data_IF_162882386834
#
_entry.id   IF_162882386834
#
_cell.length_a   1.000
_cell.length_b   1.000
_cell.length_c   1.000
_cell.angle_alpha   90.00
_cell.angle_beta   90.00
_cell.angle_gamma   90.00
#
_symmetry.space_group_name_H-M   'P 1'
#
loop_
_entity.id
_entity.type
_entity.pdbx_description
1 polymer ?
#
# COMPACT_ATOMS: atom_id res chain seq x y z
N UNK A 1 11.69 -25.69 22.46
CA UNK A 1 11.50 -24.53 22.99
C UNK A 1 12.85 -24.08 23.32
N UNK A 2 14.13 -24.40 23.37
CA UNK A 2 15.29 -24.01 23.18
C UNK A 2 15.75 -23.33 21.90
N UNK A 3 16.14 -22.12 22.07
CA UNK A 3 15.87 -21.15 20.98
C UNK A 3 15.11 -20.35 20.64
N UNK A 4 14.02 -21.18 21.16
CA UNK A 4 13.10 -20.06 20.66
C UNK A 4 12.77 -18.93 21.27
N UNK A 5 12.61 -17.18 21.11
CA UNK A 5 12.59 -15.99 21.63
C UNK A 5 11.74 -15.87 22.35
N UNK A 6 11.79 -15.49 23.21
CA UNK A 6 10.91 -15.08 24.43
C UNK A 6 10.56 -16.21 25.36
N UNK A 7 11.15 -18.05 25.43
CA UNK A 7 10.84 -18.83 26.07
C UNK A 7 12.22 -18.74 26.79
N UNK A 8 11.91 -19.65 27.81
CA UNK A 8 13.14 -19.81 28.76
C UNK A 8 12.59 -20.32 30.02
N UNK A 9 13.72 -21.13 30.73
CA UNK A 9 13.47 -22.30 31.93
C UNK A 9 13.56 -21.04 33.39
N UNK A 10 12.70 -21.46 33.95
CA UNK A 10 12.57 -20.84 34.88
C UNK A 10 12.77 -21.43 36.46
N UNK A 11 12.53 -21.07 37.63
CA UNK A 11 13.43 -21.37 38.40
C UNK A 11 13.36 -23.00 38.93
N UNK A 12 12.09 -23.46 38.59
CA UNK A 12 11.59 -24.40 38.88
C UNK A 12 12.24 -25.70 38.10
N UNK A 13 12.64 -24.94 36.97
CA UNK A 13 13.17 -25.98 35.52
C UNK A 13 11.90 -26.23 34.82
N UNK A 14 10.76 -25.04 34.65
CA UNK A 14 10.13 -25.69 33.75
C UNK A 14 10.32 -24.68 32.73
N UNK A 15 9.98 -24.90 31.43
CA UNK A 15 9.54 -23.61 30.08
C UNK A 15 8.27 -23.30 30.57
N UNK A 16 8.84 -21.40 30.62
CA UNK A 16 7.88 -21.01 30.60
C UNK A 16 8.24 -19.58 29.59
N UNK A 17 7.17 -19.13 29.03
CA UNK A 17 7.05 -17.77 28.19
C UNK A 17 7.53 -16.54 29.05
N UNK A 18 7.89 -15.30 28.52
CA UNK A 18 8.55 -14.12 29.22
C UNK A 18 7.94 -13.09 28.60
N UNK A 19 6.17 -13.26 28.95
CA UNK A 19 5.27 -12.07 28.78
C UNK A 19 5.35 -10.71 29.83
N UNK A 20 5.59 -9.52 29.34
CA UNK A 20 5.34 -8.50 29.94
C UNK A 20 4.12 -8.19 30.76
N UNK A 21 3.99 -8.25 32.54
CA UNK A 21 3.13 -8.63 33.16
C UNK A 21 1.72 -7.12 33.28
N UNK A 22 2.08 -6.00 32.89
CA UNK A 22 1.67 -4.68 32.99
C UNK A 22 0.56 -4.56 32.08
N UNK A 23 0.46 -5.33 30.92
CA UNK A 23 -0.14 -4.40 29.84
C UNK A 23 -0.41 -5.55 28.83
N UNK A 24 -1.68 -5.95 28.36
CA UNK A 24 -2.10 -6.41 27.55
C UNK A 24 -1.96 -6.20 26.43
N UNK A 25 -2.57 -7.11 25.23
CA UNK A 25 -2.26 -6.76 23.73
C UNK A 25 -2.24 -7.77 22.58
N UNK A 26 -1.83 -7.90 21.67
CA UNK A 26 -2.36 -8.85 20.42
C UNK A 26 -0.74 -9.49 20.09
N UNK A 27 -0.31 -10.65 20.06
CA UNK A 27 0.52 -11.50 20.03
C UNK A 27 0.88 -11.40 18.08
N UNK A 28 1.66 -11.25 17.79
CA UNK A 28 2.06 -10.98 15.80
C UNK A 28 3.12 -11.71 16.05
N UNK A 29 2.86 -13.22 15.05
CA UNK A 29 4.10 -14.02 14.54
C UNK A 29 4.81 -13.38 13.52
N UNK A 30 5.80 -13.46 13.50
CA UNK A 30 7.10 -13.28 12.70
C UNK A 30 7.45 -14.58 12.19
N UNK A 31 6.72 -14.50 10.38
CA UNK A 31 7.01 -15.61 9.38
C UNK A 31 8.50 -15.15 8.74
N UNK A 32 9.49 -16.07 8.48
CA UNK A 32 10.69 -16.34 7.73
C UNK A 32 9.83 -16.26 6.42
N UNK A 33 10.88 -16.46 5.64
CA UNK A 33 10.99 -16.56 3.69
C UNK A 33 10.32 -18.55 3.74
N UNK A 34 10.92 -19.32 5.08
CA UNK A 34 10.83 -20.27 5.14
C UNK A 34 9.54 -20.71 5.54
N UNK A 35 8.37 -20.23 6.23
CA UNK A 35 7.17 -20.03 6.58
C UNK A 35 6.93 -20.48 7.86
N UNK A 36 8.05 -20.64 8.51
CA UNK A 36 8.33 -21.09 10.25
C UNK A 36 8.14 -19.34 10.57
N UNK A 37 8.09 -19.87 12.08
CA UNK A 37 7.57 -18.42 13.15
C UNK A 37 9.01 -18.50 13.62
N UNK A 38 9.53 -17.29 13.08
CA UNK A 38 11.15 -16.92 13.28
C UNK A 38 10.80 -16.14 14.60
N UNK A 39 9.76 -15.62 15.42
CA UNK A 39 9.48 -15.01 16.53
C UNK A 39 8.47 -14.10 16.82
N UNK A 40 8.02 -13.25 17.40
CA UNK A 40 6.63 -12.58 17.98
C UNK A 40 7.20 -11.50 17.97
N UNK A 41 5.91 -10.60 18.17
CA UNK A 41 5.69 -9.06 18.71
C UNK A 41 4.54 -9.13 19.65
N UNK A 42 4.18 -8.63 20.51
CA UNK A 42 3.06 -8.02 21.17
C UNK A 42 2.56 -6.81 20.76
N UNK A 43 1.69 -6.86 20.00
CA UNK A 43 1.22 -4.63 19.88
C UNK A 43 0.55 -4.82 21.57
N UNK A 44 0.64 -3.82 22.21
CA UNK A 44 0.84 -3.18 23.20
C UNK A 44 -0.95 -2.44 22.97
N UNK A 45 -2.48 -3.07 23.92
CA UNK A 45 -3.32 -2.25 23.99
C UNK A 45 -3.11 -0.25 24.35
N UNK A 46 -2.16 -0.88 25.29
CA UNK A 46 -1.76 0.79 25.87
C UNK A 46 -0.64 0.66 25.68
N UNK A 47 0.41 2.18 24.83
CA UNK A 47 1.83 1.80 25.21
C UNK A 47 2.55 2.53 26.17
N UNK A 48 3.45 1.22 26.68
CA UNK A 48 4.20 1.50 27.46
C UNK A 48 5.01 2.90 27.80
N UNK A 49 5.36 3.80 28.41
CA UNK A 49 5.86 4.97 28.92
C UNK A 49 6.92 4.24 29.99
N UNK A 50 8.19 5.05 30.02
CA UNK A 50 9.09 5.06 31.15
C UNK A 50 8.85 6.07 31.70
N UNK A 51 9.10 6.07 33.52
CA UNK A 51 8.31 7.23 34.51
C UNK A 51 8.88 8.81 34.14
N UNK A 52 10.24 8.50 33.78
CA UNK A 52 10.57 9.71 33.30
C UNK A 52 10.52 9.92 31.83
N UNK A 53 9.96 9.92 31.11
CA UNK A 53 9.49 10.34 29.82
C UNK A 53 8.53 11.15 29.57
N UNK A 54 8.93 12.08 28.74
CA UNK A 54 8.50 13.64 28.69
C UNK A 54 6.84 13.24 28.21
N UNK A 55 5.91 14.35 28.46
CA UNK A 55 3.90 13.97 28.59
C UNK A 55 4.13 13.74 26.87
N UNK A 56 5.06 14.07 26.29
CA UNK A 56 4.71 14.53 24.59
C UNK A 56 5.06 13.10 23.74
N UNK A 57 6.04 12.47 24.84
CA UNK A 57 6.48 10.82 23.98
C UNK A 57 5.78 10.22 24.00
N UNK A 58 5.22 9.45 22.59
CA UNK A 58 4.46 8.08 22.41
C UNK A 58 5.62 7.20 22.53
N UNK A 59 5.07 6.41 23.80
CA UNK A 59 5.81 5.25 24.49
C UNK A 59 5.73 4.11 23.52
N UNK A 60 6.07 3.29 23.73
CA UNK A 60 6.39 1.76 23.01
C UNK A 60 5.30 0.90 22.80
N UNK A 61 4.97 0.82 21.61
CA UNK A 61 3.59 0.00 21.14
C UNK A 61 3.83 -1.25 20.84
N UNK A 62 4.82 -1.45 20.92
CA UNK A 62 5.44 -2.99 19.95
C UNK A 62 6.43 -3.86 21.20
N UNK A 63 6.25 -4.67 21.29
CA UNK A 63 7.65 -5.23 21.95
C UNK A 63 7.74 -6.79 21.25
N UNK A 64 9.13 -7.01 21.14
CA UNK A 64 9.71 -8.59 20.27
C UNK A 64 9.85 -9.13 21.73
N UNK A 65 9.57 -9.97 21.65
CA UNK A 65 9.06 -11.49 22.52
C UNK A 65 11.09 -11.89 22.52
N UNK A 66 11.39 -12.14 23.60
CA UNK A 66 13.16 -12.23 23.56
C UNK A 66 13.22 -12.39 25.39
N UNK A 67 14.22 -13.70 25.56
CA UNK A 67 14.54 -13.80 26.63
C UNK A 67 15.58 -14.04 27.28
N UNK A 68 16.26 -12.79 26.45
CA UNK A 68 17.66 -12.47 26.66
C UNK A 68 18.20 -12.42 28.02
N UNK A 69 19.06 -13.06 28.55
CA UNK A 69 19.62 -12.93 29.94
C UNK A 69 18.64 -13.99 31.14
N UNK A 70 17.54 -14.64 30.56
CA UNK A 70 17.25 -15.55 31.18
C UNK A 70 18.16 -17.20 30.82
N UNK A 71 17.71 -18.10 31.81
CA UNK A 71 18.17 -19.50 31.69
C UNK A 71 17.57 -20.41 30.84
N UNK A 72 18.34 -20.96 29.39
CA UNK A 72 18.12 -21.57 27.96
C UNK A 72 17.51 -20.37 27.28
N UNK A 73 17.15 -19.18 27.86
CA UNK A 73 16.81 -17.79 26.76
C UNK A 73 17.66 -17.76 25.55
N UNK A 74 17.05 -16.81 24.80
CA UNK A 74 17.75 -16.52 23.73
C UNK A 74 17.57 -15.01 23.23
N UNK A 75 18.00 -14.65 22.22
CA UNK A 75 17.42 -13.06 21.95
C UNK A 75 16.41 -13.16 20.70
N UNK A 76 15.90 -12.46 20.40
CA UNK A 76 14.94 -12.19 19.26
C UNK A 76 15.64 -12.50 17.94
N UNK A 77 17.02 -11.80 18.01
CA UNK A 77 17.92 -11.53 16.75
C UNK A 77 17.15 -10.93 15.48
N UNK A 78 16.30 -9.78 15.64
CA UNK A 78 15.80 -8.42 15.39
C UNK A 78 15.28 -9.61 13.37
N UNK A 79 14.32 -10.51 13.64
CA UNK A 79 14.02 -11.07 12.47
C UNK A 79 12.89 -10.42 11.73
N UNK A 80 13.16 -10.61 10.48
CA UNK A 80 12.67 -9.85 9.13
C UNK A 80 11.27 -11.00 8.98
N UNK A 81 9.75 -10.45 8.95
CA UNK A 81 8.50 -10.29 8.37
C UNK A 81 8.70 -11.20 6.87
N UNK A 82 8.06 -12.24 6.70
CA UNK A 82 8.01 -12.35 4.84
C UNK A 82 6.35 -12.96 4.62
N UNK A 83 5.99 -11.94 4.00
CA UNK A 83 4.20 -12.94 3.72
C UNK A 83 3.86 -12.64 1.98
N UNK A 84 3.90 -13.61 1.63
CA UNK A 84 3.65 -13.78 0.14
C UNK A 84 4.69 -15.07 -0.54
N UNK A 85 4.53 -14.74 -2.15
CA UNK A 85 5.64 -15.92 -2.98
C UNK A 85 6.84 -15.47 -2.54
N UNK A 86 7.66 -16.65 -1.93
CA UNK A 86 8.88 -16.07 -2.35
C UNK A 86 9.61 -16.13 -3.71
N UNK A 87 9.29 -16.32 -4.72
CA UNK A 87 9.30 -16.13 -6.17
C UNK A 87 9.19 -15.54 -6.80
N UNK A 88 8.88 -14.89 -6.03
CA UNK A 88 8.24 -12.88 -6.76
C UNK A 88 9.02 -12.45 -7.32
N UNK A 89 8.84 -11.82 -8.92
CA UNK A 89 9.72 -11.01 -9.26
C UNK A 89 10.17 -10.20 -8.72
N UNK A 90 8.92 -9.15 -8.42
CA UNK A 90 8.70 -7.44 -7.13
C UNK A 90 8.71 -8.01 -5.92
N UNK A 91 9.06 -7.41 -5.34
CA UNK A 91 9.01 -7.65 -3.55
C UNK A 91 8.83 -6.26 -2.71
N UNK A 92 8.23 -6.16 -2.03
CA UNK A 92 8.12 -5.17 -1.57
C UNK A 92 8.38 -4.65 0.04
N UNK A 93 8.94 -3.82 0.47
CA UNK A 93 9.50 -3.97 1.65
C UNK A 93 9.30 -2.45 2.91
N UNK A 94 8.64 -2.57 3.82
CA UNK A 94 7.95 -2.14 4.58
C UNK A 94 8.22 -1.90 6.49
N UNK A 95 7.88 -0.90 6.98
CA UNK A 95 7.94 -1.16 8.43
C UNK A 95 7.04 -2.12 8.95
N UNK A 96 6.75 -2.91 9.88
CA UNK A 96 5.93 -3.40 10.31
C UNK A 96 5.19 -4.44 10.26
N UNK A 97 5.12 -5.80 11.04
CA UNK A 97 4.62 -7.03 10.38
C UNK A 97 3.24 -6.87 9.93
N UNK A 98 2.17 -6.34 10.76
CA UNK A 98 1.05 -6.25 10.39
C UNK A 98 0.58 -5.40 9.18
N UNK A 99 1.26 -4.40 8.79
CA UNK A 99 1.55 -3.70 7.53
C UNK A 99 1.71 -4.53 6.61
N UNK A 100 2.79 -5.06 6.57
CA UNK A 100 2.63 -6.12 5.60
C UNK A 100 1.63 -7.48 5.49
N UNK A 101 1.05 -7.49 6.50
CA UNK A 101 0.22 -8.58 6.62
C UNK A 101 -1.11 -7.95 5.53
N UNK A 102 -1.41 -6.73 6.16
CA UNK A 102 -2.60 -5.86 5.70
C UNK A 102 -2.23 -5.56 4.23
N UNK A 103 -1.36 -5.09 3.79
CA UNK A 103 -0.45 -4.64 2.78
C UNK A 103 -0.79 -5.54 1.58
N UNK A 104 -0.50 -7.07 2.14
CA UNK A 104 0.17 -8.43 0.98
C UNK A 104 -1.79 -8.51 0.79
N UNK A 105 -2.65 -8.66 2.05
CA UNK A 105 -3.99 -8.82 2.07
C UNK A 105 -5.25 -7.87 1.00
N UNK A 106 -4.47 -6.68 0.76
CA UNK A 106 -5.32 -6.07 -0.22
C UNK A 106 -4.76 -5.65 -1.00
N UNK A 107 -3.34 -5.76 -1.28
CA UNK A 107 -2.72 -5.54 -2.87
C UNK A 107 -2.68 -7.00 -3.39
N UNK A 108 -2.46 -8.38 -2.90
CA UNK A 108 -1.77 -9.57 -3.28
C UNK A 108 -0.53 -9.20 -3.80
N UNK A 109 0.34 -8.59 -3.16
CA UNK A 109 1.66 -8.97 -3.57
C UNK A 109 2.48 -9.43 -2.31
N UNK A 110 3.94 -9.50 -2.87
CA UNK A 110 4.64 -10.21 -1.51
C UNK A 110 5.51 -8.91 -0.55
N UNK A 111 5.58 -9.22 0.45
CA UNK A 111 5.44 -7.92 1.42
C UNK A 111 7.20 -8.90 2.00
N UNK A 112 8.01 -8.02 2.28
CA UNK A 112 9.03 -7.83 3.88
C UNK A 112 8.96 -6.84 4.70
N UNK A 113 8.74 -7.37 5.96
CA UNK A 113 8.62 -6.08 6.45
C UNK A 113 10.40 -6.10 7.96
N UNK A 114 10.57 -5.13 7.83
CA UNK A 114 11.71 -4.95 9.58
C UNK A 114 10.71 -4.64 10.70
N UNK A 115 11.42 -4.48 11.61
CA UNK A 115 10.58 -4.80 12.83
C UNK A 115 10.76 -3.00 13.64
N UNK A 116 11.06 -2.34 12.44
CA UNK A 116 11.57 -1.15 13.04
C UNK A 116 12.65 -0.44 11.83
N UNK A 117 12.36 1.01 10.92
CA UNK A 117 13.00 1.41 9.99
C UNK A 117 14.60 1.39 9.54
N UNK A 118 15.60 1.00 11.15
CA UNK A 118 16.45 0.67 11.31
C UNK A 118 17.18 -0.59 11.71
N UNK A 119 16.04 -1.81 11.76
CA UNK A 119 16.44 -2.87 11.77
C UNK A 119 16.45 -3.81 10.43
N UNK A 120 17.23 -3.13 9.60
CA UNK A 120 18.05 -4.24 8.38
C UNK A 120 18.99 -5.05 8.05
N UNK A 121 19.45 -6.08 9.89
CA UNK A 121 20.55 -6.42 9.53
C UNK A 121 20.50 -7.59 9.11
N UNK A 122 19.08 -8.26 8.65
CA UNK A 122 18.94 -9.44 7.96
C UNK A 122 18.60 -9.51 6.69
N UNK A 123 18.23 -8.45 6.57
CA UNK A 123 17.19 -8.01 4.71
C UNK A 123 18.63 -8.64 4.08
N UNK A 124 19.59 -8.56 3.98
CA UNK A 124 21.07 -8.81 3.40
C UNK A 124 21.24 -10.39 3.33
N UNK A 125 21.05 -11.07 4.15
CA UNK A 125 20.79 -12.55 3.64
C UNK A 125 19.25 -12.43 2.81
N UNK A 126 18.49 -12.43 3.19
CA UNK A 126 17.05 -12.54 2.95
C UNK A 126 17.06 -11.99 1.23
N UNK A 127 17.84 -10.77 1.23
CA UNK A 127 17.88 -10.20 -0.36
C UNK A 127 18.79 -11.17 -1.78
N UNK A 128 19.84 -11.79 -0.92
CA UNK A 128 20.52 -12.73 -1.19
C UNK A 128 19.84 -14.10 -1.77
N UNK A 129 18.61 -14.50 -1.08
CA UNK A 129 17.86 -15.70 -1.15
C UNK A 129 17.03 -15.20 -2.00
N UNK A 130 15.88 -13.84 -1.80
CA UNK A 130 14.78 -13.07 -2.91
C UNK A 130 15.87 -13.01 -4.55
N UNK A 131 16.83 -12.53 -4.19
CA UNK A 131 17.70 -13.04 -5.79
C UNK A 131 17.94 -14.27 -6.56
N UNK A 132 18.21 -14.85 -6.10
CA UNK A 132 18.67 -16.39 -6.22
C UNK A 132 17.12 -17.00 -6.49
N UNK A 133 15.70 -16.18 -6.28
CA UNK A 133 14.33 -17.45 -5.96
C UNK A 133 14.02 -16.29 -7.31
N UNK A 134 14.76 -15.42 -7.91
CA UNK A 134 13.78 -14.93 -9.02
C UNK A 134 13.62 -13.21 -8.94
N UNK A 135 13.55 -12.71 -7.79
CA UNK A 135 13.11 -11.30 -7.69
C UNK A 135 14.57 -10.47 -8.13
N UNK A 136 13.60 -10.14 -8.94
CA UNK A 136 14.39 -8.62 -9.92
C UNK A 136 14.17 -7.41 -9.23
N UNK A 137 13.33 -7.04 -8.58
CA UNK A 137 13.01 -5.34 -8.25
C UNK A 137 12.64 -5.50 -6.75
N UNK A 138 12.86 -4.67 -5.61
CA UNK A 138 12.46 -4.41 -4.15
C UNK A 138 11.88 -3.06 -4.78
N UNK A 139 10.37 -3.21 -3.79
CA UNK A 139 9.75 -1.61 -4.07
C UNK A 139 10.20 -1.33 -2.33
N UNK A 140 10.79 -0.06 -2.05
CA UNK A 140 10.55 0.70 -1.03
C UNK A 140 9.30 1.23 -0.77
N UNK A 141 8.62 0.74 0.31
CA UNK A 141 7.40 1.53 1.27
C UNK A 141 7.56 1.67 2.49
N UNK A 142 8.50 2.10 2.64
CA UNK A 142 8.21 2.95 4.52
C UNK A 142 7.95 3.68 4.37
N UNK A 143 7.01 3.81 5.64
CA UNK A 143 6.55 5.20 5.82
C UNK A 143 6.46 6.23 5.53
N UNK A 144 5.49 7.01 5.17
CA UNK A 144 5.61 8.49 4.48
C UNK A 144 6.32 9.87 5.02
N UNK A 145 6.31 9.20 6.29
CA UNK A 145 7.42 10.24 7.14
C UNK A 145 8.62 10.42 7.22
N UNK A 146 9.28 9.52 6.26
CA UNK A 146 10.56 9.25 5.76
C UNK A 146 10.98 10.69 5.40
N UNK A 147 10.14 11.49 4.37
CA UNK A 147 10.89 13.15 4.30
C UNK A 147 10.78 13.72 5.36
N UNK A 148 9.91 13.80 5.96
CA UNK A 148 10.50 14.66 8.07
C UNK A 148 11.48 13.67 8.87
N UNK A 149 11.40 12.70 8.59
CA UNK A 149 12.48 11.73 9.76
C UNK A 149 13.84 11.09 8.61
N UNK A 150 14.56 11.59 9.68
CA UNK A 150 16.18 11.21 8.46
C UNK A 150 16.14 9.63 9.47
N UNK A 151 16.19 8.84 10.84
CA UNK A 151 15.93 8.20 11.15
C UNK A 151 15.36 6.89 9.69
N UNK A 152 14.08 7.24 9.11
CA UNK A 152 13.47 6.27 8.46
C UNK A 152 13.86 6.56 6.81
N UNK A 153 14.83 7.43 6.65
CA UNK A 153 15.42 7.83 5.72
C UNK A 153 16.41 7.18 5.17
N UNK A 154 17.21 7.27 6.48
CA UNK A 154 18.59 5.87 6.65
C UNK A 154 18.07 4.68 6.80
N UNK A 155 17.12 4.36 6.83
CA UNK A 155 16.71 2.99 6.41
C UNK A 155 16.06 2.67 5.24
N UNK A 156 15.13 3.92 4.36
CA UNK A 156 15.11 3.71 3.30
C UNK A 156 16.35 3.45 2.44
N UNK A 157 17.40 3.90 2.53
CA UNK A 157 18.78 4.23 1.89
C UNK A 157 19.40 2.85 1.82
N UNK A 158 19.67 2.41 2.81
CA UNK A 158 19.94 0.66 3.56
C UNK A 158 19.07 -0.14 2.58
N UNK A 159 18.05 0.21 2.30
CA UNK A 159 17.34 -0.85 1.35
C UNK A 159 17.87 -1.37 -0.03
N UNK A 160 18.01 0.26 -0.47
CA UNK A 160 18.59 0.85 -1.64
C UNK A 160 20.10 0.28 -2.27
N UNK A 161 20.25 0.63 -1.16
CA UNK A 161 22.08 -0.36 -0.49
C UNK A 161 22.37 -1.49 -1.00
N UNK A 162 21.48 -2.31 -0.26
CA UNK A 162 21.33 -3.95 -0.29
C UNK A 162 20.55 -4.60 -1.47
N UNK A 163 19.28 -3.65 -2.46
CA UNK A 163 18.99 -4.48 -3.57
C UNK A 163 20.04 -4.47 -4.40
N UNK A 164 20.75 -3.34 -4.69
CA UNK A 164 21.83 -2.44 -5.57
C UNK A 164 23.03 -3.95 -5.48
N UNK A 165 23.32 -4.00 -4.22
CA UNK A 165 24.61 -5.22 -3.76
C UNK A 165 24.64 -6.57 -4.44
N UNK A 166 22.74 -6.87 -4.45
CA UNK A 166 22.66 -8.21 -4.70
C UNK A 166 21.99 -7.73 -6.52
N UNK A 167 22.49 -6.78 -7.18
CA UNK A 167 22.04 -6.59 -8.49
C UNK A 167 20.10 -6.46 -8.80
N UNK A 168 19.69 -6.38 -7.83
CA UNK A 168 18.38 -5.95 -8.27
C UNK A 168 17.82 -4.22 -8.29
N UNK A 169 16.88 -4.53 -8.89
CA UNK A 169 16.44 -2.62 -9.26
C UNK A 169 15.52 -2.19 -7.34
N UNK A 170 15.77 -0.81 -7.47
CA UNK A 170 15.14 -0.80 -6.47
C UNK A 170 14.44 0.74 -6.09
N UNK A 171 13.43 0.87 -6.15
CA UNK A 171 12.32 2.16 -6.71
C UNK A 171 11.59 2.36 -5.33
N UNK A 172 11.73 3.76 -4.97
CA UNK A 172 10.69 4.06 -3.90
C UNK A 172 8.62 4.52 -4.09
N UNK A 173 8.05 3.41 -3.40
CA UNK A 173 6.54 3.77 -3.14
C UNK A 173 6.25 5.10 -2.92
N UNK A 174 5.42 6.23 -3.30
CA UNK A 174 5.17 7.11 -2.71
C UNK A 174 3.54 6.93 -2.87
N UNK A 175 2.51 7.35 -1.85
CA UNK A 175 1.36 7.81 -1.79
C UNK A 175 1.05 9.05 -0.81
N UNK A 176 0.00 9.39 -0.95
CA UNK A 176 -0.92 10.64 0.21
C UNK A 176 -0.30 10.77 1.68
N UNK A 177 0.32 11.69 1.62
CA UNK A 177 1.13 11.74 2.93
C UNK A 177 0.08 11.82 4.02
N UNK A 178 -1.35 11.59 4.14
CA UNK A 178 -1.73 11.89 5.19
C UNK A 178 -2.34 10.99 5.75
N UNK A 179 -2.07 9.37 4.91
CA UNK A 179 -1.52 8.24 5.16
C UNK A 179 0.14 7.91 5.63
N UNK A 180 0.01 7.51 7.02
CA UNK A 180 1.00 7.39 7.32
C UNK A 180 1.87 6.11 6.18
N UNK A 181 1.15 5.09 7.15
CA UNK A 181 1.20 3.65 6.46
C UNK A 181 1.09 2.96 4.84
N UNK A 182 1.22 2.28 4.69
CA UNK A 182 1.14 1.50 3.14
C UNK A 182 -0.72 1.03 3.10
N UNK A 183 -0.85 0.15 4.15
CA UNK A 183 -1.98 -0.42 4.86
C UNK A 183 -2.83 0.57 5.00
N UNK A 184 -3.05 1.81 5.68
CA UNK A 184 -3.83 2.54 5.61
C UNK A 184 -4.15 3.26 4.67
N UNK A 185 -3.34 3.57 3.38
CA UNK A 185 -3.30 4.22 2.58
C UNK A 185 -4.31 3.29 1.40
N UNK A 186 -4.32 1.66 1.55
CA UNK A 186 -5.18 0.88 0.75
C UNK A 186 -6.55 0.36 1.61
N UNK A 187 -6.71 0.30 2.33
CA UNK A 187 -7.35 0.22 3.42
C UNK A 187 -8.49 1.50 2.75
N UNK A 188 -7.46 3.06 3.05
CA UNK A 188 -8.27 4.19 2.56
C UNK A 188 -8.75 4.13 1.23
N UNK A 189 -8.54 3.20 -0.21
CA UNK A 189 -8.52 2.87 -1.38
C UNK A 189 -9.98 2.26 -1.40
N UNK A 190 -9.38 0.98 -0.98
CA UNK A 190 -10.91 0.21 -0.77
C UNK A 190 -11.87 0.16 -0.21
N UNK A 191 -11.95 1.47 1.08
CA UNK A 191 -13.17 2.19 1.60
C UNK A 191 -13.56 2.98 0.47
N UNK A 192 -13.22 3.47 0.05
CA UNK A 192 -13.98 4.48 -0.97
C UNK A 192 -13.82 3.84 -2.24
N UNK A 193 -13.51 2.64 -2.95
CA UNK A 193 -13.98 2.29 -3.78
C UNK A 193 -15.69 1.20 -3.33
N UNK A 194 -15.42 0.44 -2.06
CA UNK A 194 -16.75 0.12 -1.21
C UNK A 194 -17.59 1.30 -1.54
N UNK A 195 -17.67 2.65 -0.70
CA UNK A 195 -18.57 3.71 -0.99
C UNK A 195 -18.92 4.11 -2.07
N UNK A 196 -18.19 3.84 -3.02
CA UNK A 196 -18.94 4.20 -4.65
C UNK A 196 -19.69 2.94 -4.80
N UNK A 197 -19.36 1.58 -4.46
CA UNK A 197 -20.10 0.49 -4.98
C UNK A 197 -21.51 0.46 -4.20
N UNK A 198 -21.63 1.27 -3.28
CA UNK A 198 -22.73 1.08 -2.23
C UNK A 198 -23.60 2.36 -1.96
N UNK A 199 -22.82 3.60 -2.50
CA UNK A 199 -23.35 4.84 -2.73
C UNK A 199 -24.45 4.67 -3.67
N UNK A 200 -26.18 4.81 -3.29
CA UNK A 200 -26.93 5.31 -4.15
C UNK A 200 -26.94 6.30 -4.71
N UNK A 201 -26.47 7.23 -4.30
CA UNK A 201 -26.46 8.85 -4.19
C UNK A 201 -25.75 9.56 -5.44
N UNK A 202 -24.58 8.52 -6.04
CA UNK A 202 -24.44 8.87 -7.58
C UNK A 202 -24.73 8.18 -8.81
N UNK A 203 -25.21 8.99 -9.45
CA UNK A 203 -25.55 8.75 -10.95
C UNK A 203 -24.65 7.80 -11.51
N UNK A 204 -24.66 7.20 -12.47
CA UNK A 204 -23.82 6.71 -13.57
C UNK A 204 -22.83 8.06 -13.98
N UNK A 205 -23.53 8.65 -14.82
CA UNK A 205 -22.67 9.99 -15.27
C UNK A 205 -21.70 10.29 -14.23
N UNK A 206 -22.11 10.79 -13.20
CA UNK A 206 -21.51 11.47 -12.69
C UNK A 206 -20.56 10.69 -11.77
N UNK A 207 -20.35 9.42 -11.75
CA UNK A 207 -19.28 8.33 -11.82
C UNK A 207 -18.25 8.81 -12.87
N UNK A 208 -18.93 8.31 -13.84
CA UNK A 208 -18.15 8.34 -15.27
C UNK A 208 -17.30 9.81 -15.56
N UNK A 209 -17.59 10.83 -15.40
CA UNK A 209 -17.11 11.89 -15.51
C UNK A 209 -16.15 12.34 -14.73
N UNK A 210 -16.27 11.56 -13.09
CA UNK A 210 -15.00 11.32 -11.97
C UNK A 210 -14.30 10.66 -12.20
N UNK A 211 -13.99 9.82 -13.69
CA UNK A 211 -13.34 9.07 -13.64
C UNK A 211 -13.39 7.71 -12.43
N UNK A 212 -14.18 7.63 -12.40
CA UNK A 212 -14.44 6.33 -11.36
C UNK A 212 -15.09 5.19 -11.75
N UNK A 213 -15.95 5.39 -12.98
CA UNK A 213 -16.27 4.11 -13.44
C UNK A 213 -16.33 4.03 -15.32
N UNK A 214 -16.12 3.01 -15.69
CA UNK A 214 -15.60 3.06 -17.19
C UNK A 214 -17.57 2.54 -17.99
N UNK A 215 -17.57 2.73 -19.13
CA UNK A 215 -18.74 2.78 -20.00
C UNK A 215 -19.87 1.29 -19.90
N UNK A 216 -18.73 0.05 -19.59
CA UNK A 216 -19.28 -1.28 -18.75
C UNK A 216 -20.06 -1.48 -17.86
N UNK A 217 -20.06 -0.17 -17.19
CA UNK A 217 -20.95 0.00 -15.64
C UNK A 217 -22.19 0.36 -16.25
N UNK A 218 -22.62 0.80 -17.11
CA UNK A 218 -23.78 1.14 -17.94
C UNK A 218 -24.67 -0.43 -17.78
N UNK A 219 -24.40 -1.53 -18.16
CA UNK A 219 -24.76 -2.48 -18.15
C UNK A 219 -25.58 -2.52 -16.76
N UNK A 220 -24.23 -3.38 -16.38
CA UNK A 220 -24.57 -3.33 -14.53
C UNK A 220 -25.52 -2.43 -14.14
N UNK A 221 -25.81 -1.11 -14.27
CA UNK A 221 -26.66 -0.28 -13.66
C UNK A 221 -27.90 -0.22 -13.77
N UNK A 222 -28.02 -0.42 -15.44
CA UNK A 222 -29.32 -0.62 -16.19
C UNK A 222 -30.17 -2.01 -15.79
N UNK A 223 -29.43 -3.29 -15.51
CA UNK A 223 -29.98 -4.26 -14.90
C UNK A 223 -30.22 -4.27 -13.24
N UNK A 224 -29.63 -3.60 -12.84
CA UNK A 224 -29.80 -2.87 -11.43
C UNK A 224 -31.26 -2.08 -11.33
N UNK A 225 -31.53 -1.36 -12.25
CA UNK A 225 -32.64 -0.50 -12.24
C UNK A 225 -33.85 -1.46 -12.42
N UNK A 226 -33.60 -2.07 -13.74
CA UNK A 226 -34.52 -3.76 -14.07
C UNK A 226 -35.10 -4.36 -13.08
N UNK A 227 -33.91 -4.61 -11.69
CA UNK A 227 -34.09 -5.57 -10.80
C UNK A 227 -35.15 -4.47 -9.54
N UNK A 228 -34.86 -3.16 -9.60
CA UNK A 228 -35.38 -2.05 -8.47
C UNK A 228 -37.24 -1.73 -9.23
N UNK A 229 -38.13 -3.12 -8.31
CA UNK A 229 -39.46 -3.00 -9.00
C UNK A 229 -39.93 -1.32 -8.02
N UNK A 230 -39.33 -0.44 -8.63
CA UNK A 230 -39.65 0.89 -7.98
C UNK A 230 -40.24 1.63 -9.69
N UNK A 231 -41.32 1.98 -9.73
CA UNK A 231 -41.83 2.97 -10.97
C UNK A 231 -41.66 4.36 -10.40
N UNK A 232 -40.65 4.97 -9.75
CA UNK A 232 -40.95 6.15 -9.24
C UNK A 232 -39.77 6.93 -9.87
N UNK A 233 -38.66 6.00 -10.50
CA UNK A 233 -37.52 7.04 -11.40
C UNK A 233 -37.24 6.00 -12.82
N UNK A 234 -37.08 7.18 -13.73
CA UNK A 234 -37.04 6.77 -15.29
C UNK A 234 -35.61 6.07 -15.58
N UNK A 235 -35.32 5.23 -16.03
CA UNK A 235 -33.69 4.77 -16.42
C UNK A 235 -32.34 5.88 -16.76
N UNK A 236 -33.18 7.23 -17.55
CA UNK A 236 -32.77 7.93 -18.03
C UNK A 236 -32.24 8.78 -16.48
N UNK A 237 -33.29 9.31 -15.82
CA UNK A 237 -32.92 10.26 -14.39
C UNK A 237 -31.97 8.89 -13.24
N UNK A 238 -31.96 8.18 -13.16
CA UNK A 238 -31.20 6.76 -12.36
C UNK A 238 -29.76 6.64 -12.97
N UNK A 239 -29.43 6.83 -14.26
CA UNK A 239 -28.65 7.22 -14.95
C UNK A 239 -27.72 8.33 -14.64
N UNK A 240 -28.58 9.66 -14.71
CA UNK A 240 -28.08 11.05 -14.25
C UNK A 240 -28.26 11.46 -16.13
N UNK A 241 -28.09 10.75 -16.72
CA UNK A 241 -28.32 11.65 -17.95
C UNK A 241 -29.13 12.49 -18.51
N UNK A 242 -29.00 13.36 -19.62
CA UNK A 242 -29.74 14.46 -19.86
C UNK A 242 -30.37 13.63 -21.16
N UNK A 243 -31.15 14.23 -21.76
CA UNK A 243 -32.21 13.80 -22.84
C UNK A 243 -31.37 13.35 -24.10
N UNK A 244 -30.65 14.46 -24.57
CA UNK A 244 -29.66 14.35 -25.36
C UNK A 244 -28.93 12.94 -25.35
N UNK A 245 -28.30 12.78 -24.36
CA UNK A 245 -27.07 11.58 -24.45
C UNK A 245 -27.82 10.39 -23.78
N UNK A 246 -29.33 10.16 -23.38
CA UNK A 246 -29.82 9.51 -23.20
C UNK A 246 -30.33 9.09 -24.80
N UNK A 247 -31.01 9.61 -25.45
CA UNK A 247 -31.32 9.58 -27.06
C UNK A 247 -30.04 9.00 -27.92
N UNK A 248 -28.97 9.70 -27.43
CA UNK A 248 -27.87 8.73 -27.93
C UNK A 248 -27.43 7.47 -27.37
N UNK A 249 -27.78 7.12 -26.12
CA UNK A 249 -27.78 6.01 -25.30
C UNK A 249 -28.71 4.99 -25.83
N UNK A 250 -29.95 4.75 -26.38
CA UNK A 250 -30.82 4.50 -27.03
C UNK A 250 -29.86 3.79 -28.52
N UNK A 251 -29.35 5.03 -29.33
CA UNK A 251 -29.12 4.50 -30.66
C UNK A 251 -30.30 6.01 -31.49
N UNK A 252 -30.87 5.95 -31.04
CA UNK A 252 -32.30 6.72 -31.78
C UNK A 252 -31.37 7.80 -32.69
N UNK A 253 -30.36 8.67 -32.57
CA UNK A 253 -30.02 9.38 -33.21
C UNK A 253 -28.08 8.85 -33.75
N UNK A 254 -28.12 8.10 -34.34
CA UNK A 254 -26.96 7.37 -35.02
C UNK A 254 -25.83 8.51 -35.45
N UNK A 255 -26.03 9.97 -35.60
CA UNK A 255 -24.97 11.06 -35.98
C UNK A 255 -23.99 11.40 -34.58
N UNK A 256 -24.74 10.91 -33.65
CA UNK A 256 -24.37 10.94 -32.24
C UNK A 256 -23.60 10.43 -31.04
N UNK A 257 -22.49 10.08 -31.02
CA UNK A 257 -21.61 9.00 -30.20
C UNK A 257 -21.80 9.52 -28.54
N UNK A 258 -22.91 8.63 -28.08
CA UNK A 258 -23.08 8.59 -26.59
C UNK A 258 -21.87 8.39 -25.82
N UNK A 259 -20.93 8.19 -26.01
CA UNK A 259 -18.99 8.31 -25.52
C UNK A 259 -18.51 9.93 -25.75
N UNK A 260 -18.29 10.11 -27.07
CA UNK A 260 -18.36 11.63 -27.19
C UNK A 260 -19.04 12.37 -26.11
N UNK A 261 -20.44 12.53 -26.24
CA UNK A 261 -20.47 13.53 -25.33
C UNK A 261 -20.78 13.36 -24.03
N UNK A 262 -20.40 12.20 -23.33
CA UNK A 262 -20.22 12.37 -22.08
C UNK A 262 -18.66 12.93 -21.61
N UNK A 263 -17.66 12.09 -22.80
CA UNK A 263 -15.99 12.66 -22.54
C UNK A 263 -15.83 13.90 -22.79
N UNK A 264 -16.64 15.00 -23.83
CA UNK A 264 -16.69 16.23 -23.65
C UNK A 264 -16.78 17.18 -22.55
N UNK A 265 -17.70 16.25 -21.71
CA UNK A 265 -17.96 16.94 -20.20
C UNK A 265 -16.98 16.76 -19.03
N UNK A 266 -16.22 15.89 -18.91
CA UNK A 266 -14.95 15.15 -18.47
C UNK A 266 -14.77 16.67 -18.09
N UNK A 267 -14.47 16.60 -16.80
CA UNK A 267 -13.72 18.03 -16.66
C UNK A 267 -12.27 17.44 -16.57
N UNK A 268 -11.47 18.45 -17.31
CA UNK A 268 -9.81 18.41 -17.80
C UNK A 268 -9.36 17.74 -16.82
N UNK A 269 -8.76 16.53 -16.57
CA UNK A 269 -7.92 15.87 -15.80
C UNK A 269 -6.75 16.70 -15.75
N UNK A 270 -6.32 17.12 -14.63
CA UNK A 270 -5.21 18.16 -14.20
C UNK A 270 -4.34 17.02 -13.67
N UNK A 271 -3.56 16.88 -14.52
CA UNK A 271 -2.10 15.57 -13.37
C UNK A 271 -1.07 16.75 -13.33
N UNK A 272 -0.54 16.25 -11.72
CA UNK A 272 0.99 16.38 -11.90
C UNK A 272 1.51 15.86 -11.38
N UNK A 273 3.07 15.63 -12.24
CA UNK A 273 3.46 15.01 -12.14
C UNK A 273 4.63 15.22 -11.70
N UNK A 274 5.30 14.58 -10.44
CA UNK A 274 6.67 14.62 -9.43
C UNK A 274 7.51 14.03 -10.04
N UNK A 275 8.67 14.37 -10.66
CA UNK A 275 10.26 13.92 -10.97
C UNK A 275 11.08 13.57 -10.04
N UNK A 276 11.44 12.84 -9.29
CA UNK A 276 12.59 12.61 -7.98
C UNK A 276 13.73 12.67 -9.12
N UNK A 277 14.60 13.52 -8.72
CA UNK A 277 16.05 13.30 -8.75
C UNK A 277 16.80 12.66 -7.81
N UNK A 278 17.42 10.95 -7.93
CA UNK A 278 16.90 10.43 -6.79
C UNK A 278 19.09 10.55 -6.85
N UNK A 279 19.88 11.53 -7.80
CA UNK A 279 21.09 11.93 -7.42
C UNK A 279 21.35 12.67 -7.11
N UNK A 280 20.24 13.75 -6.86
CA UNK A 280 20.74 15.17 -6.16
C UNK A 280 19.67 15.62 -5.22
N UNK A 281 18.47 14.54 -4.96
CA UNK A 281 17.08 14.97 -4.18
C UNK A 281 16.22 15.63 -4.65
N UNK A 282 16.43 16.12 -5.56
CA UNK A 282 15.72 17.12 -6.02
C UNK A 282 14.02 16.77 -6.59
N UNK A 283 13.30 17.45 -6.01
CA UNK A 283 11.70 16.85 -6.75
C UNK A 283 11.35 17.88 -8.03
N UNK A 284 11.03 18.00 -9.36
CA UNK A 284 10.09 18.50 -10.00
C UNK A 284 8.96 17.91 -10.38
N UNK A 285 8.29 19.42 -10.00
CA UNK A 285 6.55 19.15 -10.62
C UNK A 285 6.41 19.79 -11.69
N UNK A 286 5.73 19.10 -12.44
CA UNK A 286 5.15 19.29 -13.85
C UNK A 286 3.98 19.25 -13.51
N UNK A 287 2.55 20.24 -14.44
CA UNK A 287 1.15 20.35 -14.77
C UNK A 287 0.95 20.33 -16.29
N UNK A 288 0.05 19.05 -16.18
CA UNK A 288 -0.88 18.48 -17.69
C UNK A 288 -2.28 18.49 -17.58
N UNK A 289 -2.44 19.38 -18.36
CA UNK A 289 -4.17 19.41 -18.53
C UNK A 289 -4.79 17.86 -19.08
N UNK A 290 -3.76 17.26 -19.42
CA UNK A 290 -4.94 15.80 -19.58
C UNK A 290 -3.93 14.66 -20.27
N UNK A 291 -4.47 13.34 -19.86
CA UNK A 291 -3.07 12.35 -20.24
C UNK A 291 -2.46 12.30 -21.67
N UNK A 292 -3.05 13.04 -22.44
CA UNK A 292 -2.43 13.50 -23.77
C UNK A 292 -1.48 15.25 -23.93
N UNK A 293 -1.68 15.31 -23.04
CA UNK A 293 -0.40 16.26 -22.70
C UNK A 293 0.60 15.84 -21.96
N UNK A 294 -0.15 15.21 -21.05
CA UNK A 294 1.15 14.04 -20.02
C UNK A 294 2.22 13.10 -21.02
N UNK A 295 1.86 12.38 -22.42
CA UNK A 295 2.28 11.71 -23.32
C UNK A 295 3.09 12.02 -23.85
N UNK A 296 2.63 13.62 -24.71
CA UNK A 296 3.21 14.95 -25.56
C UNK A 296 4.53 15.29 -25.13
N UNK A 297 4.70 15.41 -23.46
CA UNK A 297 5.76 16.10 -22.49
C UNK A 297 6.72 14.45 -22.52
N UNK A 298 6.62 13.36 -23.36
CA UNK A 298 7.64 12.55 -23.21
C UNK A 298 7.29 11.17 -21.66
N UNK A 299 6.46 11.57 -20.85
CA UNK A 299 6.16 10.65 -20.08
C UNK A 299 5.78 9.40 -20.64
N UNK A 300 6.28 8.71 -21.80
CA UNK A 300 5.79 7.77 -21.56
C UNK A 300 5.22 6.57 -20.66
N UNK A 301 4.30 5.47 -20.64
CA UNK A 301 4.07 4.45 -20.22
C UNK A 301 5.31 3.61 -19.37
N UNK A 302 5.97 3.63 -18.11
CA UNK A 302 7.22 3.21 -18.00
C UNK A 302 7.94 2.05 -17.80
N UNK A 303 8.76 1.98 -17.90
CA UNK A 303 9.52 0.90 -17.43
C UNK A 303 10.52 1.45 -16.14
N UNK A 304 10.63 2.74 -16.26
CA UNK A 304 11.57 3.62 -15.23
C UNK A 304 10.48 4.91 -14.19
N UNK A 305 10.15 4.26 -13.47
CA UNK A 305 9.81 4.88 -12.20
C UNK A 305 10.46 6.01 -11.36
N UNK A 306 10.40 6.95 -12.15
CA UNK A 306 11.42 8.22 -11.23
C UNK A 306 10.33 9.06 -11.06
N UNK A 307 8.76 9.14 -11.34
CA UNK A 307 7.37 9.94 -11.64
C UNK A 307 6.71 9.18 -10.70
N UNK A 308 5.83 10.31 -9.90
CA UNK A 308 4.62 9.88 -9.19
C UNK A 308 3.16 10.80 -9.80
N UNK A 309 2.43 9.94 -10.71
CA UNK A 309 1.08 10.92 -11.22
C UNK A 309 0.09 11.43 -9.99
N UNK A 310 -0.23 12.89 -9.79
CA UNK A 310 -1.32 13.13 -9.21
C UNK A 310 -2.10 13.68 -9.60
N UNK A 311 -3.19 12.65 -9.13
CA UNK A 311 -4.92 14.01 -9.55
C UNK A 311 -5.74 14.97 -8.80
N UNK A 312 -5.60 16.01 -8.92
CA UNK A 312 -6.63 16.95 -7.96
C UNK A 312 -5.41 17.10 -6.30
N UNK A 313 -4.30 16.58 -6.18
CA UNK A 313 -4.23 16.94 -5.07
C UNK A 313 -4.13 15.03 -4.29
N UNK A 314 -5.28 14.05 -5.06
CA UNK A 314 -4.76 12.70 -4.33
C UNK A 314 -3.91 11.82 -5.30
N UNK A 315 -3.07 10.98 -4.96
CA UNK A 315 -1.99 10.22 -5.68
C UNK A 315 -3.08 9.53 -6.53
N UNK A 316 -3.69 9.73 -7.59
CA UNK A 316 -3.87 7.92 -8.39
C UNK A 316 -2.58 7.18 -8.77
N UNK A 317 -2.72 5.78 -8.16
CA UNK A 317 -2.03 5.03 -8.37
C UNK A 317 -0.13 4.90 -9.29
N UNK A 318 0.41 4.75 -8.71
CA UNK A 318 1.48 5.15 -9.46
C UNK A 318 1.21 4.14 -10.91
N UNK A 319 1.96 5.24 -11.93
CA UNK A 319 1.86 4.10 -13.18
C UNK A 319 2.25 2.62 -13.11
N UNK A 320 2.92 2.47 -12.41
CA UNK A 320 3.96 0.87 -12.11
C UNK A 320 2.29 0.08 -12.00
N UNK A 321 0.94 -0.31 -11.95
CA UNK A 321 0.22 -0.89 -11.88
C UNK A 321 -0.72 -0.62 -12.91
N UNK A 322 -0.40 0.10 -14.43
CA UNK A 322 -1.55 0.30 -15.56
C UNK A 322 -0.59 -0.94 -16.80
N UNK A 323 0.68 -1.56 -16.33
CA UNK A 323 1.45 -2.19 -17.01
C UNK A 323 1.58 -3.68 -17.07
N UNK A 324 0.81 -4.36 -15.87
CA UNK A 324 1.03 -6.13 -16.23
C UNK A 324 0.75 -6.38 -17.04
N UNK A 325 1.84 -6.94 -18.63
CA UNK A 325 1.00 -8.00 -19.74
C UNK A 325 -0.04 -8.51 -19.04
N UNK A 326 -0.82 -9.32 -19.74
CA UNK A 326 -2.38 -10.87 -19.51
C UNK A 326 -1.00 -11.64 -20.13
#
# INVERSE_FOLDING_TARGET
MQGVPGFYVDDNGCWTVKFHQRTSGIIIPIFGVDGLIHGAQIRLDHPLKDKDDPPEKTGVKYLTLSSTGKRMGTTSGSPIHFVGDPCSRVVYVTEGCLKADVAHALMHRTFVATLGANNTARLDELFAFLHRNGTEEIIEAEDMDKYSNEMVEKGASKIYALAARHGMRCRRLTWNPNYKGIDDWQLALRRKEQKMKEDPGMTFKEQYLNGLCGLEMLETRTEKWHAMKVDSISLRDYLGLTEQEYDAYLQTDPGVSFQKLLDSQRKTQRFRVYQLDLEHGETRAFAFGGIDALHKAGFQQPPAAEYTLVYDGELILSLIHISEPT
#
